data_IF_334786290776
#
_entry.id   IF_334786290776
#
_cell.length_a   1.000
_cell.length_b   1.000
_cell.length_c   1.000
_cell.angle_alpha   90.00
_cell.angle_beta   90.00
_cell.angle_gamma   90.00
#
_symmetry.space_group_name_H-M   'P 1'
#
loop_
_entity.id
_entity.type
_entity.pdbx_description
1 polymer ?
#
# COMPACT_ATOMS: atom_id res chain seq x y z
N UNK A 1 -10.90 11.80 -39.11
CA UNK A 1 -10.87 13.12 -37.98
C UNK A 1 -9.70 13.67 -38.93
N UNK A 2 -10.09 15.07 -39.36
CA UNK A 2 -9.41 15.79 -40.39
C UNK A 2 -7.85 16.40 -39.50
N UNK A 3 -6.87 16.71 -39.88
CA UNK A 3 -5.41 16.95 -39.00
C UNK A 3 -6.02 18.56 -38.83
N UNK A 4 -7.26 19.07 -39.23
CA UNK A 4 -7.67 20.73 -38.60
C UNK A 4 -7.91 20.41 -37.23
N UNK A 5 -8.59 19.12 -37.02
CA UNK A 5 -9.51 19.11 -35.95
C UNK A 5 -8.38 18.54 -34.26
N UNK A 6 -7.27 17.63 -35.25
CA UNK A 6 -6.15 17.37 -34.06
C UNK A 6 -5.53 18.46 -33.45
N UNK A 7 -5.28 19.73 -34.32
CA UNK A 7 -4.64 20.70 -34.06
C UNK A 7 -5.07 21.28 -32.94
N UNK A 8 -6.24 21.54 -33.62
CA UNK A 8 -7.52 22.56 -32.62
C UNK A 8 -7.88 21.81 -31.09
N UNK A 9 -7.79 20.44 -31.33
CA UNK A 9 -8.08 19.85 -29.76
C UNK A 9 -7.05 19.54 -29.13
N UNK A 10 -5.90 19.42 -29.29
CA UNK A 10 -4.69 18.97 -28.60
C UNK A 10 -4.47 19.75 -27.56
N UNK A 11 -4.04 21.26 -28.00
CA UNK A 11 -4.06 22.20 -26.40
C UNK A 11 -5.01 21.87 -24.86
N UNK A 12 -6.51 21.88 -26.29
CA UNK A 12 -7.48 21.44 -24.79
C UNK A 12 -7.17 20.16 -24.13
N UNK A 13 -7.19 18.93 -24.55
CA UNK A 13 -6.32 17.53 -24.18
C UNK A 13 -5.17 17.99 -23.51
N UNK A 14 -3.81 18.24 -23.86
CA UNK A 14 -2.71 18.83 -23.14
C UNK A 14 -3.02 19.80 -21.61
N UNK A 15 -4.04 20.68 -22.08
CA UNK A 15 -4.45 21.36 -20.15
C UNK A 15 -5.29 20.39 -19.39
N UNK A 16 -6.45 19.51 -20.16
CA UNK A 16 -6.83 18.51 -19.22
C UNK A 16 -5.92 17.49 -18.42
N UNK A 17 -5.28 16.88 -19.26
CA UNK A 17 -3.74 16.08 -18.84
C UNK A 17 -2.88 16.60 -18.03
N UNK A 18 -2.75 17.73 -18.02
CA UNK A 18 -1.90 18.74 -16.86
C UNK A 18 -2.85 18.83 -15.52
N UNK A 19 -4.26 19.23 -16.00
CA UNK A 19 -4.67 19.38 -14.63
C UNK A 19 -5.19 17.86 -14.00
N UNK A 20 -5.39 16.60 -14.47
CA UNK A 20 -5.28 15.52 -13.79
C UNK A 20 -4.22 15.39 -12.96
N UNK A 21 -2.79 15.27 -13.53
CA UNK A 21 -1.63 15.33 -13.27
C UNK A 21 -1.50 15.94 -11.82
N UNK A 22 -1.88 17.09 -11.94
CA UNK A 22 -1.48 17.95 -10.77
C UNK A 22 -2.95 17.78 -9.40
N UNK A 23 -4.18 17.01 -10.28
CA UNK A 23 -5.06 16.37 -9.19
C UNK A 23 -4.33 14.93 -8.18
N UNK A 24 -3.88 13.88 -9.57
CA UNK A 24 -3.17 13.33 -8.88
C UNK A 24 -1.95 12.99 -7.63
N UNK A 25 -1.31 14.08 -7.94
CA UNK A 25 -0.27 14.58 -7.03
C UNK A 25 -0.64 15.16 -6.39
N UNK A 26 -2.53 15.75 -6.06
CA UNK A 26 -2.69 16.30 -5.01
C UNK A 26 -3.14 15.45 -4.36
N UNK A 27 -2.80 14.22 -4.33
CA UNK A 27 -3.61 13.41 -3.92
C UNK A 27 -2.71 12.65 -2.83
N UNK A 28 -1.45 12.29 -3.37
CA UNK A 28 -0.50 12.20 -2.25
C UNK A 28 0.52 12.89 -1.14
N UNK A 29 -0.74 14.11 -1.50
CA UNK A 29 -0.09 15.79 0.10
C UNK A 29 -1.45 15.49 0.85
N UNK A 30 -1.49 14.05 1.18
CA UNK A 30 -2.24 13.39 2.36
C UNK A 30 -1.68 14.09 3.27
N UNK A 31 -2.57 14.65 4.80
CA UNK A 31 -1.89 15.93 6.02
C UNK A 31 -1.23 15.10 7.19
N UNK A 32 -1.66 13.02 6.36
CA UNK A 32 -0.78 12.15 7.65
C UNK A 32 0.22 12.00 6.94
N UNK A 33 1.08 12.38 5.53
CA UNK A 33 2.19 12.21 4.78
C UNK A 33 2.96 13.37 4.29
N UNK A 34 2.52 14.60 5.38
CA UNK A 34 3.56 16.06 4.90
C UNK A 34 4.34 15.72 6.09
N UNK A 35 5.99 16.32 5.45
CA UNK A 35 6.87 16.09 6.18
C UNK A 35 7.21 14.69 6.79
N UNK A 36 8.63 15.11 7.51
CA UNK A 36 8.94 13.79 8.78
C UNK A 36 8.99 13.83 9.53
N UNK A 37 8.30 13.04 10.65
CA UNK A 37 8.53 12.76 11.68
C UNK A 37 8.59 11.19 12.28
N UNK A 38 9.17 10.70 13.32
CA UNK A 38 9.41 9.53 13.96
C UNK A 38 8.46 9.96 15.33
N UNK A 39 7.61 9.00 15.24
CA UNK A 39 6.34 9.14 16.36
C UNK A 39 6.22 7.42 16.62
N UNK A 40 6.07 7.61 18.28
CA UNK A 40 6.55 6.27 19.15
C UNK A 40 5.05 6.39 19.71
N UNK A 41 4.51 4.62 18.83
CA UNK A 41 3.66 4.19 19.37
C UNK A 41 2.90 3.37 20.25
N UNK A 42 3.92 2.55 21.09
CA UNK A 42 4.31 1.80 22.13
C UNK A 42 5.73 2.27 22.60
N UNK A 43 6.29 1.41 23.85
CA UNK A 43 7.01 1.35 24.27
C UNK A 43 8.61 0.84 23.43
N UNK A 44 8.19 -0.17 22.20
CA UNK A 44 8.90 -0.45 21.16
C UNK A 44 8.31 -0.58 20.51
N UNK A 45 7.57 -0.14 19.83
CA UNK A 45 7.73 0.25 18.53
C UNK A 45 7.21 1.81 18.17
N UNK A 46 8.27 2.17 16.75
CA UNK A 46 7.89 3.76 16.54
C UNK A 46 7.26 3.35 14.48
N UNK A 47 6.98 4.33 14.54
CA UNK A 47 6.94 4.63 13.08
C UNK A 47 7.51 6.24 12.47
N UNK A 48 8.08 5.74 11.26
CA UNK A 48 8.80 7.22 11.15
C UNK A 48 8.38 7.24 9.19
N UNK A 49 7.55 8.35 9.35
CA UNK A 49 7.19 8.68 8.08
C UNK A 49 8.58 9.70 7.33
N UNK A 50 8.69 9.63 5.76
CA UNK A 50 9.08 10.78 4.98
C UNK A 50 8.07 11.24 3.78
N UNK A 51 7.58 11.87 4.17
CA UNK A 51 5.99 12.51 3.14
C UNK A 51 5.26 11.28 3.43
N UNK A 52 5.23 10.83 1.82
CA UNK A 52 4.31 9.74 1.48
C UNK A 52 4.19 8.37 1.83
N UNK A 53 5.98 8.06 2.41
CA UNK A 53 6.56 7.07 2.51
C UNK A 53 6.52 6.65 4.00
N UNK A 54 6.19 5.18 5.24
CA UNK A 54 6.31 5.14 6.28
C UNK A 54 6.55 3.64 6.58
N UNK A 55 8.17 3.79 7.07
CA UNK A 55 8.67 2.50 8.23
C UNK A 55 7.92 2.02 9.44
N UNK A 56 8.52 1.26 10.05
CA UNK A 56 8.39 0.66 11.15
C UNK A 56 9.86 0.30 12.03
N UNK A 57 9.79 0.64 12.55
CA UNK A 57 11.05 0.45 13.76
C UNK A 57 10.59 -0.28 15.23
N UNK A 58 11.17 -1.46 15.24
CA UNK A 58 11.11 -2.38 16.20
C UNK A 58 12.17 -2.22 17.40
N UNK A 59 12.18 -2.06 18.64
CA UNK A 59 13.40 -1.75 19.17
C UNK A 59 13.13 -3.04 20.28
N UNK A 60 14.52 -3.47 20.21
CA UNK A 60 14.48 -5.24 20.54
C UNK A 60 16.03 -5.33 21.73
N UNK A 61 16.17 -5.84 22.67
CA UNK A 61 17.34 -6.16 23.26
C UNK A 61 18.49 -6.34 22.70
N UNK A 62 18.45 -7.37 21.41
CA UNK A 62 19.78 -7.31 20.40
C UNK A 62 19.87 -6.12 19.37
N UNK A 63 19.01 -5.31 19.58
CA UNK A 63 19.10 -3.65 18.33
C UNK A 63 18.17 -3.18 17.56
N UNK A 64 17.87 -3.05 16.51
CA UNK A 64 16.84 -2.57 15.90
C UNK A 64 16.10 -3.48 14.75
N UNK A 65 14.76 -3.91 15.06
CA UNK A 65 14.09 -4.37 13.57
C UNK A 65 13.55 -3.40 12.94
N UNK A 66 13.73 -2.87 11.51
CA UNK A 66 13.29 -2.10 10.79
C UNK A 66 12.85 -2.66 9.83
N UNK A 67 11.60 -2.44 9.43
CA UNK A 67 10.52 -3.02 8.33
C UNK A 67 10.25 -1.89 7.60
N UNK A 68 10.55 -2.14 6.06
CA UNK A 68 10.89 -1.49 4.79
C UNK A 68 11.46 -0.05 4.96
N UNK A 69 12.86 -0.49 4.66
CA UNK A 69 13.48 1.09 5.10
C UNK A 69 13.58 1.92 3.56
N UNK A 70 12.66 1.74 2.63
CA UNK A 70 12.00 2.70 1.81
C UNK A 70 13.66 2.55 0.61
N UNK A 71 14.12 3.85 1.04
CA UNK A 71 14.90 4.74 0.02
C UNK A 71 16.22 4.93 0.86
N UNK A 72 17.30 5.18 0.48
CA UNK A 72 18.81 6.02 1.13
C UNK A 72 18.03 7.15 1.89
N UNK A 73 17.74 8.21 1.40
CA UNK A 73 16.78 9.32 1.53
C UNK A 73 16.61 9.09 2.93
N UNK A 74 15.10 8.36 2.56
CA UNK A 74 14.28 8.29 3.64
C UNK A 74 15.28 7.56 4.92
N UNK A 75 15.83 6.52 4.97
CA UNK A 75 16.75 5.71 5.65
C UNK A 75 17.83 7.02 6.46
N UNK A 76 18.16 7.65 5.76
CA UNK A 76 19.15 8.23 6.22
C UNK A 76 18.77 9.33 7.31
N UNK A 77 17.14 9.83 6.98
CA UNK A 77 16.78 10.41 7.97
C UNK A 77 16.54 9.84 9.06
N UNK A 78 15.72 8.78 9.11
CA UNK A 78 15.46 7.83 10.07
C UNK A 78 16.39 7.49 10.62
N UNK A 79 18.07 7.36 10.51
CA UNK A 79 18.82 6.99 11.34
C UNK A 79 19.22 8.53 12.17
N UNK A 80 19.08 9.37 11.42
CA UNK A 80 19.07 10.77 12.14
C UNK A 80 18.33 11.03 13.16
N UNK A 81 17.11 10.67 12.93
CA UNK A 81 15.63 11.15 14.03
C UNK A 81 15.92 9.98 14.99
N UNK A 82 16.60 9.09 14.29
CA UNK A 82 16.51 7.92 15.85
C UNK A 82 17.58 8.46 16.79
N UNK A 83 18.64 8.89 16.34
CA UNK A 83 19.70 8.98 17.30
C UNK A 83 19.38 10.76 17.91
N UNK A 84 18.92 11.64 17.38
CA UNK A 84 18.08 12.77 17.85
C UNK A 84 16.97 12.53 19.36
N UNK A 85 16.67 10.99 19.02
CA UNK A 85 15.53 10.90 20.03
C UNK A 85 16.44 9.59 21.38
N UNK A 86 17.57 9.96 21.35
CA UNK A 86 18.57 9.09 22.03
C UNK A 86 18.44 7.58 21.89
N UNK A 87 18.12 6.99 20.65
CA UNK A 87 18.32 5.49 20.24
C UNK A 87 19.23 5.16 19.27
N UNK A 88 20.00 4.82 19.38
CA UNK A 88 21.49 4.09 18.85
C UNK A 88 21.07 3.42 17.77
N UNK A 89 21.06 3.73 16.63
CA UNK A 89 20.66 3.42 15.34
C UNK A 89 21.33 1.54 14.76
N UNK A 90 21.75 0.97 15.90
CA UNK A 90 22.10 -0.06 15.56
C UNK A 90 20.99 -1.55 15.19
N UNK A 91 20.90 -1.73 13.94
CA UNK A 91 20.06 -2.39 12.95
C UNK A 91 20.61 -4.08 12.97
N UNK A 92 19.69 -5.06 13.99
CA UNK A 92 19.66 -6.11 13.80
C UNK A 92 19.28 -6.70 12.96
N UNK A 93 17.80 -6.31 12.35
CA UNK A 93 17.45 -6.95 10.98
C UNK A 93 16.66 -6.18 10.27
N UNK A 94 16.28 -6.20 8.69
CA UNK A 94 15.39 -5.60 7.97
C UNK A 94 14.80 -6.52 7.56
N UNK A 95 13.43 -6.03 7.77
CA UNK A 95 12.56 -6.58 7.03
C UNK A 95 11.96 -6.21 5.73
N UNK A 96 11.86 -6.80 4.59
CA UNK A 96 11.33 -6.73 3.57
C UNK A 96 10.00 -7.16 3.65
N UNK A 97 9.10 -6.34 3.22
CA UNK A 97 7.24 -6.45 3.02
C UNK A 97 7.25 -7.55 1.58
N UNK A 98 7.67 -7.09 0.49
CA UNK A 98 7.73 -7.50 -0.38
C UNK A 98 8.57 -7.04 -1.39
N UNK A 99 8.72 -7.14 -2.88
CA UNK A 99 9.81 -7.56 -3.68
C UNK A 99 9.63 -5.87 -4.56
N UNK A 100 8.95 -4.94 -3.84
CA UNK A 100 9.07 -3.33 -4.71
C UNK A 100 9.91 -2.62 -4.53
N UNK A 101 10.33 -1.67 -5.25
CA UNK A 101 12.12 -1.05 -5.10
C UNK A 101 11.57 -0.04 -4.18
N UNK A 102 10.39 0.68 -3.81
CA UNK A 102 10.06 1.48 -3.30
C UNK A 102 10.49 1.14 -1.60
N UNK A 103 10.28 0.03 -1.55
CA UNK A 103 9.89 -0.79 0.05
C UNK A 103 11.53 -0.83 0.44
N UNK A 104 12.28 -1.87 -0.65
CA UNK A 104 13.73 -2.15 0.09
C UNK A 104 14.83 -1.40 -0.40
N UNK A 105 15.28 -0.26 -1.23
CA UNK A 105 16.35 0.34 -1.74
C UNK A 105 16.87 0.69 -0.14
N UNK A 106 16.86 1.04 0.95
CA UNK A 106 17.14 1.98 1.94
C UNK A 106 18.07 1.25 2.73
N UNK A 107 18.20 -0.27 3.08
CA UNK A 107 18.30 -0.96 4.10
C UNK A 107 20.26 -1.19 4.06
N UNK A 108 20.84 -0.83 3.05
CA UNK A 108 22.23 -0.98 3.12
C UNK A 108 22.65 0.36 4.42
N UNK A 109 21.77 1.63 4.06
CA UNK A 109 22.09 2.94 5.16
C UNK A 109 21.88 2.62 6.79
N UNK A 110 21.50 1.33 6.56
CA UNK A 110 21.28 0.49 8.62
C UNK A 110 22.34 -0.34 8.65
N UNK A 111 23.23 -0.94 7.53
CA UNK A 111 24.27 -1.87 7.92
C UNK A 111 23.69 -3.33 8.98
N UNK A 112 22.53 -3.67 8.18
CA UNK A 112 21.71 -4.53 9.73
C UNK A 112 22.79 -5.87 9.38
N UNK A 113 22.78 -7.03 10.66
CA UNK A 113 23.12 -7.97 10.51
C UNK A 113 22.17 -9.15 9.50
N UNK A 114 20.90 -8.93 9.61
CA UNK A 114 19.90 -10.07 8.91
C UNK A 114 19.10 -9.16 8.12
N UNK A 115 19.16 -9.56 6.84
CA UNK A 115 18.03 -9.18 5.97
C UNK A 115 17.05 -10.26 5.33
N UNK A 116 15.88 -10.24 5.79
CA UNK A 116 14.72 -11.24 5.55
C UNK A 116 13.41 -11.00 4.18
N UNK A 117 13.62 -12.04 3.59
CA UNK A 117 12.67 -11.89 2.68
C UNK A 117 11.83 -12.85 2.14
N UNK A 118 10.74 -11.85 1.56
CA UNK A 118 10.12 -13.87 0.51
C UNK A 118 10.97 -13.83 -0.34
N UNK A 119 11.29 -15.64 -0.38
CA UNK A 119 12.18 -16.25 -1.24
C UNK A 119 12.21 -15.83 -3.08
N UNK A 120 11.00 -15.40 -3.26
CA UNK A 120 10.93 -14.88 -4.49
C UNK A 120 11.53 -13.34 -4.66
N UNK A 121 11.39 -12.75 -3.76
CA UNK A 121 12.00 -11.13 -4.25
C UNK A 121 12.98 -11.35 -4.87
N UNK A 122 14.04 -11.85 -4.70
CA UNK A 122 15.42 -11.65 -5.78
C UNK A 122 15.26 -12.50 -7.24
N UNK A 123 13.95 -13.37 -7.48
CA UNK A 123 13.93 -13.43 -8.90
C UNK A 123 13.54 -12.26 -9.51
N UNK A 124 12.19 -11.37 -8.69
CA UNK A 124 11.72 -9.89 -9.57
C UNK A 124 13.07 -9.29 -9.98
N UNK A 125 13.64 -8.95 -9.11
CA UNK A 125 15.14 -7.54 -9.30
C UNK A 125 15.97 -8.02 -10.37
N UNK A 126 15.88 -9.59 -10.31
CA UNK A 126 16.33 -10.01 -11.81
C UNK A 126 16.01 -9.78 -13.12
N UNK A 127 14.85 -9.19 -13.32
CA UNK A 127 13.89 -8.30 -14.59
C UNK A 127 13.94 -7.09 -14.48
N UNK A 128 15.11 -5.94 -13.94
CA UNK A 128 15.23 -5.06 -13.64
C UNK A 128 16.30 -4.84 -13.77
N UNK A 129 16.72 -3.26 -14.56
CA UNK A 129 18.09 -3.03 -15.35
C UNK A 129 19.67 -3.15 -13.79
N UNK A 130 20.66 -3.50 -13.67
CA UNK A 130 20.87 -3.48 -12.64
C UNK A 130 20.95 -2.23 -11.91
N UNK A 131 21.27 -1.08 -12.41
CA UNK A 131 21.28 0.42 -11.67
C UNK A 131 20.22 0.52 -11.13
N UNK A 132 18.77 0.28 -11.24
CA UNK A 132 17.70 -0.03 -10.60
C UNK A 132 17.71 -0.91 -9.50
N UNK A 133 18.29 -2.08 -8.92
CA UNK A 133 18.84 -2.32 -7.90
C UNK A 133 19.66 -2.49 -7.25
N UNK A 134 20.64 -1.49 -7.81
CA UNK A 134 21.89 -0.95 -7.12
C UNK A 134 22.39 -1.14 -5.96
N UNK A 135 21.08 -0.30 -5.06
CA UNK A 135 20.41 0.00 -3.55
C UNK A 135 19.85 -0.87 -3.10
N UNK A 136 19.71 -2.23 -3.26
CA UNK A 136 18.53 -3.12 -2.99
C UNK A 136 19.89 -4.25 -2.33
N UNK A 137 19.83 -4.43 -0.83
CA UNK A 137 20.70 -5.12 -0.24
C UNK A 137 20.19 -6.63 -0.18
N UNK A 138 20.77 -7.41 -0.70
CA UNK A 138 20.82 -9.04 -0.94
C UNK A 138 20.15 -9.57 0.63
N UNK A 139 18.70 -9.92 0.54
CA UNK A 139 18.41 -11.01 1.72
C UNK A 139 19.31 -12.09 2.30
N UNK A 140 20.03 -11.97 3.58
CA UNK A 140 20.28 -13.30 4.08
C UNK A 140 19.59 -14.21 4.57
N UNK A 141 18.57 -13.93 4.89
CA UNK A 141 17.52 -15.23 5.45
C UNK A 141 16.17 -15.03 4.27
N UNK A 142 15.61 -16.16 3.60
CA UNK A 142 14.92 -16.29 2.84
C UNK A 142 13.54 -17.15 3.31
N UNK A 143 12.21 -16.63 3.47
CA UNK A 143 11.11 -17.30 4.05
C UNK A 143 10.15 -17.35 2.67
N UNK A 144 9.28 -18.18 3.44
CA UNK A 144 8.22 -18.93 2.91
C UNK A 144 6.61 -18.93 3.46
N UNK A 145 5.46 -18.54 3.51
CA UNK A 145 4.56 -18.41 4.28
C UNK A 145 5.03 -17.96 5.61
N UNK A 146 4.15 -18.26 6.75
CA UNK A 146 4.28 -17.61 7.51
C UNK A 146 5.38 -17.83 8.92
N UNK A 147 5.72 -17.19 9.19
CA UNK A 147 6.88 -17.23 9.57
C UNK A 147 7.40 -16.73 11.48
N UNK A 148 7.51 -17.07 12.15
CA UNK A 148 7.69 -16.20 13.43
C UNK A 148 8.89 -15.97 13.60
N UNK A 149 9.15 -14.60 14.42
CA UNK A 149 10.75 -14.79 14.55
C UNK A 149 10.97 -14.26 16.13
N UNK A 150 11.93 -14.26 16.86
CA UNK A 150 12.08 -13.70 18.30
C UNK A 150 13.23 -13.19 17.75
N UNK A 151 12.92 -11.64 18.22
CA UNK A 151 14.42 -11.16 18.56
C UNK A 151 14.60 -9.92 19.46
N UNK A 152 15.58 -10.25 20.34
CA UNK A 152 15.83 -9.58 21.55
C UNK A 152 14.70 -9.39 22.57
N UNK A 153 14.09 -10.65 22.63
CA UNK A 153 12.78 -10.61 23.52
C UNK A 153 11.42 -10.02 22.84
N UNK A 154 11.47 -9.44 21.40
CA UNK A 154 9.98 -9.35 21.06
C UNK A 154 9.59 -10.71 19.74
N UNK A 155 8.70 -11.12 19.77
CA UNK A 155 7.86 -12.01 19.18
C UNK A 155 7.32 -10.89 18.04
N UNK A 156 7.64 -11.44 16.49
CA UNK A 156 7.55 -10.74 15.68
C UNK A 156 7.18 -11.30 14.37
N UNK A 157 5.23 -12.13 14.40
CA UNK A 157 5.11 -12.68 13.10
C UNK A 157 4.93 -11.90 11.96
N UNK A 158 5.07 -13.06 10.95
CA UNK A 158 5.36 -12.24 9.18
C UNK A 158 4.64 -13.58 8.97
N UNK A 159 3.51 -12.76 8.47
CA UNK A 159 2.21 -13.20 7.80
C UNK A 159 2.15 -13.09 5.99
N UNK A 160 2.52 -14.11 5.68
CA UNK A 160 2.22 -14.41 4.07
C UNK A 160 0.70 -14.32 3.49
N UNK A 161 0.37 -13.98 2.91
CA UNK A 161 -1.58 -12.96 2.98
C UNK A 161 -1.46 -13.59 1.53
N UNK A 162 -0.83 -14.03 1.10
CA UNK A 162 -0.66 -14.77 -1.03
C UNK A 162 -0.35 -13.60 -1.45
N UNK A 163 -1.07 -14.12 -2.75
CA UNK A 163 -1.62 -13.56 -3.85
C UNK A 163 -2.19 -11.91 -3.44
N UNK A 164 -1.96 -11.07 -3.59
CA UNK A 164 -3.28 -9.90 -3.27
C UNK A 164 -2.86 -8.78 -4.11
N UNK A 165 -1.86 -7.74 -3.24
CA UNK A 165 -0.78 -6.58 -3.68
C UNK A 165 0.35 -7.00 -4.86
N UNK A 166 0.79 -8.19 -3.94
CA UNK A 166 2.41 -9.01 -4.59
C UNK A 166 2.52 -10.44 -3.98
N UNK A 167 2.44 -11.44 -4.46
CA UNK A 167 2.63 -12.70 -4.44
C UNK A 167 3.72 -12.92 -3.12
N UNK A 168 4.49 -11.89 -2.88
CA UNK A 168 5.66 -12.00 -1.98
C UNK A 168 5.21 -11.36 -0.54
N UNK A 169 4.03 -10.51 -0.67
CA UNK A 169 3.73 -9.52 0.26
C UNK A 169 3.58 -10.71 2.02
N UNK A 170 4.31 -10.15 3.01
CA UNK A 170 4.40 -10.25 4.31
C UNK A 170 3.49 -9.35 5.18
N UNK A 171 2.42 -9.22 6.23
CA UNK A 171 2.47 -8.25 6.85
C UNK A 171 3.26 -8.85 8.21
N UNK A 172 3.63 -7.76 8.98
CA UNK A 172 3.93 -7.91 10.25
C UNK A 172 3.69 -7.57 11.58
N UNK A 173 2.58 -8.44 12.27
CA UNK A 173 2.27 -8.39 13.19
C UNK A 173 3.19 -8.49 14.54
N UNK A 174 3.13 -7.56 15.40
CA UNK A 174 3.37 -7.94 16.75
C UNK A 174 2.67 -8.10 18.20
N UNK A 175 2.33 -9.49 18.17
CA UNK A 175 1.04 -9.07 19.15
C UNK A 175 1.10 -8.64 20.36
N UNK A 176 2.61 -8.70 20.97
CA UNK A 176 3.03 -8.07 22.00
C UNK A 176 2.67 -6.48 22.76
N UNK A 177 2.59 -6.06 21.34
CA UNK A 177 2.59 -4.12 21.10
C UNK A 177 1.31 -3.70 20.70
N UNK A 178 0.50 -4.80 20.10
CA UNK A 178 -1.22 -4.64 19.61
C UNK A 178 -0.65 -3.93 18.33
N UNK A 179 0.31 -3.94 17.63
CA UNK A 179 0.92 -3.07 15.88
C UNK A 179 0.14 -4.84 15.25
N UNK A 180 -0.13 -4.05 13.57
CA UNK A 180 -0.12 -4.42 12.61
C UNK A 180 0.24 -3.76 11.42
N UNK A 181 1.33 -4.12 10.78
CA UNK A 181 2.06 -3.38 9.69
C UNK A 181 2.04 -3.94 8.57
N UNK A 182 0.90 -3.43 8.01
CA UNK A 182 0.30 -4.03 6.55
C UNK A 182 0.88 -2.89 4.97
N UNK A 183 1.88 -3.29 4.87
CA UNK A 183 1.97 -2.33 3.46
C UNK A 183 1.30 -2.27 2.27
N UNK A 184 0.60 -1.66 1.47
CA UNK A 184 0.34 -1.03 0.45
C UNK A 184 -1.35 -2.56 0.47
N UNK A 185 -2.11 -2.11 1.28
CA UNK A 185 -3.15 -3.04 1.59
C UNK A 185 -4.14 -1.63 1.58
N UNK A 186 -4.37 -0.92 2.75
CA UNK A 186 -5.44 -0.02 3.14
C UNK A 186 -5.06 1.06 3.51
N UNK A 187 -5.31 2.29 3.20
CA UNK A 187 -5.04 3.53 3.65
C UNK A 187 -6.35 4.22 4.63
N UNK A 188 -5.93 5.08 5.64
CA UNK A 188 -6.50 5.77 6.80
C UNK A 188 -6.70 7.17 6.32
N UNK A 189 -8.66 7.01 6.35
CA UNK A 189 -8.88 8.54 6.02
C UNK A 189 -9.12 8.86 4.40
N UNK A 190 -8.54 8.11 3.92
CA UNK A 190 -8.25 7.94 1.96
C UNK A 190 -8.78 7.09 1.06
N UNK A 191 -9.46 7.66 -0.04
CA UNK A 191 -10.04 6.87 -0.87
C UNK A 191 -9.02 6.50 -1.50
N UNK A 192 -8.84 4.96 -1.76
CA UNK A 192 -7.60 4.20 -2.13
C UNK A 192 -8.62 3.20 -3.01
N UNK A 193 -8.54 3.54 -4.55
CA UNK A 193 -9.00 2.46 -5.11
C UNK A 193 -8.26 0.67 -5.20
N UNK A 194 -9.02 -0.20 -4.56
CA UNK A 194 -8.39 -1.38 -5.23
C UNK A 194 -7.43 -1.78 -6.46
N UNK A 195 -8.20 -1.23 -7.69
CA UNK A 195 -7.61 -1.38 -8.71
C UNK A 195 -5.64 -0.76 -9.02
N UNK A 196 -5.34 0.44 -7.67
CA UNK A 196 -4.31 1.06 -7.67
C UNK A 196 -3.04 0.18 -6.88
N UNK A 197 -3.73 -0.94 -5.90
CA UNK A 197 -2.97 -1.80 -5.09
C UNK A 197 -3.12 -3.48 -5.08
N UNK A 198 -4.49 -4.18 -5.70
CA UNK A 198 -4.00 -5.24 -5.63
C UNK A 198 -3.92 -5.71 -7.25
N UNK A 199 -3.10 -6.08 -7.42
CA UNK A 199 -2.40 -7.32 -8.34
C UNK A 199 -3.68 -8.05 -8.75
N UNK A 200 -4.10 -8.82 -7.99
CA UNK A 200 -5.36 -9.99 -7.66
C UNK A 200 -6.43 -9.76 -6.96
N UNK A 201 -7.66 -8.88 -7.26
CA UNK A 201 -8.64 -8.83 -6.96
C UNK A 201 -9.21 -9.98 -5.76
N UNK A 202 -9.31 -11.13 -6.00
CA UNK A 202 -9.86 -11.89 -4.69
C UNK A 202 -8.87 -12.30 -4.04
N UNK A 203 -8.07 -11.94 -4.06
CA UNK A 203 -6.36 -12.86 -3.23
C UNK A 203 -6.23 -11.32 -2.37
N UNK A 204 -6.73 -10.28 -2.58
CA UNK A 204 -6.33 -8.91 -1.75
C UNK A 204 -7.68 -8.74 -0.98
N UNK A 205 -8.93 -9.03 -1.20
CA UNK A 205 -10.12 -9.04 0.31
C UNK A 205 -9.89 -10.59 0.94
N UNK A 206 -9.46 -11.90 0.62
CA UNK A 206 -9.10 -12.90 1.39
C UNK A 206 -8.10 -11.88 2.11
N UNK A 207 -7.01 -11.30 1.85
CA UNK A 207 -6.10 -11.03 2.61
C UNK A 207 -6.34 -10.12 4.01
N UNK A 208 -7.00 -8.73 3.02
CA UNK A 208 -8.37 -8.54 4.56
C UNK A 208 -8.96 -8.65 5.25
N UNK A 209 -9.64 -9.87 5.20
CA UNK A 209 -10.25 -10.49 6.12
C UNK A 209 -9.26 -11.42 7.12
N UNK A 210 -8.17 -12.08 6.77
CA UNK A 210 -7.22 -12.44 7.88
C UNK A 210 -6.60 -11.54 8.57
N UNK A 211 -6.29 -10.27 7.66
CA UNK A 211 -5.76 -9.06 8.52
C UNK A 211 -6.95 -8.53 9.66
N UNK A 212 -8.35 -9.02 9.56
CA UNK A 212 -9.35 -8.02 10.38
C UNK A 212 -9.27 -8.85 11.26
N UNK A 213 -8.96 -10.45 11.59
CA UNK A 213 -9.31 -11.13 12.45
C UNK A 213 -8.17 -11.30 13.25
N UNK A 214 -6.80 -10.62 13.35
CA UNK A 214 -5.72 -10.54 13.71
C UNK A 214 -6.56 -9.50 15.24
N UNK A 215 -5.75 -9.90 16.13
CA UNK A 215 -5.39 -8.88 17.47
C UNK A 215 -4.40 -8.15 17.28
N UNK A 216 -4.96 -6.87 17.37
CA UNK A 216 -4.27 -5.70 17.23
C UNK A 216 -4.96 -4.45 17.54
N UNK A 217 -4.23 -3.20 17.86
CA UNK A 217 -4.78 -2.06 18.08
C UNK A 217 -4.37 -1.04 17.17
N UNK A 218 -3.20 -1.07 17.22
CA UNK A 218 -2.90 -0.22 15.47
C UNK A 218 -2.54 -0.37 14.49
N UNK A 219 -3.05 0.03 13.45
CA UNK A 219 -2.83 -0.47 12.10
C UNK A 219 -1.74 0.30 11.69
N UNK A 220 -0.76 -0.24 11.08
CA UNK A 220 0.24 1.09 9.70
C UNK A 220 0.45 0.65 9.06
N UNK A 221 -0.19 1.34 8.02
CA UNK A 221 0.16 1.33 6.35
C UNK A 221 1.38 1.96 6.03
N UNK A 222 2.24 1.31 4.87
CA UNK A 222 3.54 1.81 4.52
C UNK A 222 3.58 3.54 3.93
N UNK A 223 1.91 3.87 3.28
CA UNK A 223 1.18 4.82 2.85
C UNK A 223 0.29 5.40 3.23
N UNK A 224 0.00 5.96 3.48
CA UNK A 224 -1.55 6.64 3.73
C UNK A 224 -1.66 7.08 5.22
N UNK A 225 -1.10 6.79 5.91
CA UNK A 225 -0.90 7.11 7.73
C UNK A 225 -0.97 5.49 8.44
N UNK A 226 -1.38 5.94 9.62
CA UNK A 226 -2.00 4.51 10.74
C UNK A 226 -2.86 4.98 11.41
N UNK A 227 -3.31 4.06 11.84
CA UNK A 227 -4.94 4.69 12.62
C UNK A 227 -5.13 3.13 13.72
N UNK A 228 -6.12 3.49 14.38
CA UNK A 228 -6.74 2.49 15.15
C UNK A 228 -7.33 0.95 14.51
N UNK A 229 -7.41 -0.37 15.24
CA UNK A 229 -8.33 -0.77 14.44
C UNK A 229 -9.76 -0.92 13.67
N UNK A 230 -10.57 0.07 14.36
CA UNK A 230 -11.68 0.45 13.66
C UNK A 230 -11.80 1.22 12.78
N UNK A 231 -10.94 2.44 12.69
CA UNK A 231 -10.15 2.83 11.02
C UNK A 231 -9.75 2.14 10.30
N UNK A 232 -8.96 1.20 10.24
CA UNK A 232 -8.32 -0.18 9.87
C UNK A 232 -10.12 -0.82 9.21
N UNK A 233 -10.45 -1.20 9.76
CA UNK A 233 -12.01 -1.69 9.36
C UNK A 233 -13.01 -0.73 8.18
N UNK A 234 -12.92 0.26 9.09
CA UNK A 234 -13.69 1.24 7.78
C UNK A 234 -13.21 1.23 6.63
N UNK A 235 -11.92 1.42 6.33
CA UNK A 235 -11.04 1.36 5.36
C UNK A 235 -11.40 -0.23 4.12
N UNK A 236 -11.31 -1.26 5.18
CA UNK A 236 -11.66 -2.58 4.85
C UNK A 236 -12.97 -2.52 4.27
N UNK A 237 -14.10 -1.73 4.70
CA UNK A 237 -15.63 -1.51 4.46
C UNK A 237 -15.54 -0.76 3.26
N UNK A 238 -15.00 0.12 2.95
CA UNK A 238 -14.65 1.28 1.92
C UNK A 238 -14.43 0.19 0.61
N UNK A 239 -13.22 -0.72 1.00
CA UNK A 239 -13.12 -1.32 -0.66
C UNK A 239 -14.49 -2.53 -1.27
N UNK A 240 -14.76 -3.20 0.17
CA UNK A 240 -15.79 -4.12 -0.04
C UNK A 240 -17.10 -3.53 -0.53
N UNK A 241 -17.32 -2.29 0.24
CA UNK A 241 -19.07 -1.91 -0.50
C UNK A 241 -18.44 -1.58 -2.03
N UNK A 242 -17.41 -0.87 -2.58
CA UNK A 242 -17.18 -0.56 -4.03
C UNK A 242 -17.33 -2.06 -4.76
N UNK A 243 -16.84 -3.03 -4.04
CA UNK A 243 -16.79 -3.91 -5.26
C UNK A 243 -18.02 -4.41 -5.10
N UNK A 244 -18.95 -5.12 -4.32
CA UNK A 244 -19.98 -5.47 -4.19
C UNK A 244 -21.15 -4.14 -4.71
N UNK A 245 -21.26 -3.09 -4.48
CA UNK A 245 -22.02 -2.41 -4.80
C UNK A 245 -21.34 -2.10 -6.76
N UNK A 246 -20.47 -2.52 -7.32
CA UNK A 246 -20.01 -2.99 -8.67
C UNK A 246 -20.65 -4.32 -9.09
N UNK A 247 -20.60 -5.42 -8.42
CA UNK A 247 -21.21 -6.43 -8.80
C UNK A 247 -22.61 -6.68 -8.97
N UNK A 248 -23.23 -5.79 -7.91
CA UNK A 248 -24.61 -5.23 -7.92
C UNK A 248 -25.31 -5.15 -9.30
N UNK A 249 -24.65 -4.00 -9.55
CA UNK A 249 -24.70 -3.24 -10.77
C UNK A 249 -24.50 -4.59 -11.65
N UNK A 250 -23.23 -4.99 -11.93
CA UNK A 250 -22.90 -5.74 -13.22
C UNK A 250 -24.10 -6.76 -13.18
N UNK A 251 -24.38 -7.46 -12.22
CA UNK A 251 -25.72 -8.10 -12.60
C UNK A 251 -26.95 -7.76 -12.86
N UNK A 252 -27.05 -6.40 -12.03
CA UNK A 252 -28.70 -5.79 -12.87
C UNK A 252 -28.50 -5.44 -13.96
N UNK A 253 -27.36 -4.65 -15.11
CA UNK A 253 -26.73 -4.76 -16.31
C UNK A 253 -26.36 -5.65 -17.45
N UNK A 254 -26.74 -7.13 -16.79
CA UNK A 254 -26.59 -7.87 -17.65
C UNK A 254 -27.13 -7.97 -18.82
N UNK A 255 -25.74 -8.39 -20.07
CA UNK A 255 -25.93 -8.92 -21.23
C UNK A 255 -24.56 -9.93 -21.85
N UNK A 256 -24.90 -10.40 -22.83
CA UNK A 256 -23.67 -10.88 -23.58
C UNK A 256 -22.96 -9.90 -24.06
N UNK A 257 -22.30 -8.54 -24.19
CA UNK A 257 -21.14 -7.68 -24.43
C UNK A 257 -20.80 -7.39 -23.27
N UNK A 258 -19.67 -7.41 -23.18
CA UNK A 258 -18.19 -6.35 -22.23
C UNK A 258 -18.51 -5.43 -22.11
N UNK A 259 -18.93 -4.96 -20.70
CA UNK A 259 -19.46 -3.37 -20.26
C UNK A 259 -18.26 -2.27 -20.71
N UNK A 260 -17.33 -2.71 -21.47
CA UNK A 260 -16.43 -1.77 -22.03
C UNK A 260 -16.62 -1.94 -23.59
N UNK A 261 -17.71 -2.46 -23.94
CA UNK A 261 -18.05 -2.73 -25.68
C UNK A 261 -19.25 -1.77 -25.48
N UNK A 262 -19.88 -1.79 -24.54
CA UNK A 262 -21.14 -0.84 -24.18
C UNK A 262 -21.46 0.05 -23.53
N UNK A 263 -21.26 1.46 -24.04
CA UNK A 263 -21.05 2.16 -23.46
C UNK A 263 -22.04 3.25 -22.18
N UNK A 264 -23.40 2.70 -22.91
CA UNK A 264 -24.77 3.18 -22.66
C UNK A 264 -24.71 2.10 -21.05
N UNK A 265 -24.22 1.07 -20.93
CA UNK A 265 -24.02 0.35 -19.75
C UNK A 265 -23.04 0.63 -18.96
N UNK A 266 -22.11 0.70 -19.73
CA UNK A 266 -20.72 1.29 -18.39
C UNK A 266 -21.08 2.54 -17.97
N UNK A 267 -21.67 3.53 -18.48
CA UNK A 267 -22.24 4.45 -17.85
C UNK A 267 -23.39 4.35 -16.94
N UNK A 268 -24.49 3.54 -16.85
CA UNK A 268 -25.34 3.14 -16.40
C UNK A 268 -24.36 2.84 -14.63
N UNK A 269 -23.59 1.81 -14.87
CA UNK A 269 -23.12 1.34 -14.09
C UNK A 269 -22.36 2.33 -13.44
N UNK A 270 -21.33 3.18 -13.63
CA UNK A 270 -20.60 4.68 -12.92
C UNK A 270 -21.58 4.77 -12.65
N UNK A 271 -22.86 5.48 -13.09
CA UNK A 271 -23.80 6.45 -12.22
C UNK A 271 -24.31 5.65 -11.34
N UNK A 272 -24.86 4.45 -11.43
CA UNK A 272 -25.06 3.86 -10.29
C UNK A 272 -24.14 3.79 -9.04
N UNK A 273 -23.13 3.06 -9.10
CA UNK A 273 -21.75 3.03 -8.08
C UNK A 273 -21.22 4.51 -7.98
N UNK A 274 -21.19 5.17 -8.42
CA UNK A 274 -20.28 6.64 -8.11
C UNK A 274 -21.58 7.89 -7.21
N UNK A 275 -22.80 7.56 -7.73
CA UNK A 275 -23.85 7.66 -6.59
C UNK A 275 -23.38 7.30 -4.87
N UNK A 276 -23.54 6.24 -5.03
CA UNK A 276 -23.27 4.89 -3.38
C UNK A 276 -22.05 5.72 -3.08
N UNK A 277 -20.84 6.04 -3.96
CA UNK A 277 -19.25 6.43 -3.52
C UNK A 277 -19.70 7.90 -3.00
N UNK A 278 -20.37 8.17 -3.60
CA UNK A 278 -20.00 10.19 -3.37
C UNK A 278 -21.02 10.05 -1.92
N UNK A 279 -22.16 9.25 -1.71
CA UNK A 279 -22.91 9.65 -0.29
C UNK A 279 -22.09 9.22 0.39
N UNK A 280 -21.54 7.92 0.54
CA UNK A 280 -21.08 7.31 1.86
C UNK A 280 -19.41 7.76 2.11
N UNK A 281 -18.69 8.05 0.65
CA UNK A 281 -17.49 8.27 1.07
C UNK A 281 -16.71 9.91 0.51
N UNK A 282 -17.57 10.54 -0.39
CA UNK A 282 -17.62 11.49 -0.69
C UNK A 282 -16.49 12.75 -0.07
N UNK A 283 -16.36 12.41 0.90
CA UNK A 283 -15.45 13.58 2.01
C UNK A 283 -14.17 12.63 2.29
N UNK A 284 -14.06 11.83 2.00
CA UNK A 284 -12.55 11.15 2.21
C UNK A 284 -11.40 11.57 0.95
N UNK A 285 -10.42 11.52 1.42
CA UNK A 285 -9.42 12.61 0.77
C UNK A 285 -9.34 11.97 -0.51
N UNK A 286 -9.02 12.48 -1.80
CA UNK A 286 -8.42 11.98 -3.20
C UNK A 286 -10.01 11.57 -3.31
N UNK A 287 -11.19 11.27 -3.25
CA UNK A 287 -11.81 11.15 -3.63
C UNK A 287 -12.39 11.65 -5.04
N UNK A 288 -12.19 13.02 -5.48
CA UNK A 288 -12.59 13.27 -6.33
C UNK A 288 -11.63 12.86 -7.27
N UNK A 289 -10.58 12.89 -7.47
CA UNK A 289 -9.49 12.26 -8.45
C UNK A 289 -9.63 10.54 -8.79
N UNK A 290 -9.80 9.41 -7.93
CA UNK A 290 -9.38 8.13 -7.23
C UNK A 290 -10.77 7.75 -7.61
N UNK A 291 -12.11 8.31 -7.41
CA UNK A 291 -13.21 7.09 -7.67
C UNK A 291 -13.86 6.97 -9.36
N UNK A 292 -13.49 7.69 -10.38
CA UNK A 292 -13.41 6.87 -11.48
C UNK A 292 -12.57 5.77 -11.97
N UNK A 293 -11.50 6.16 -11.53
CA UNK A 293 -10.62 4.88 -11.32
C UNK A 293 -10.81 3.79 -10.83
N UNK A 294 -10.73 3.78 -9.50
CA UNK A 294 -11.75 2.86 -8.49
C UNK A 294 -12.66 2.16 -8.77
N UNK A 295 -14.45 2.15 -9.46
CA UNK A 295 -15.31 2.13 -10.53
C UNK A 295 -14.15 1.35 -11.78
N UNK A 296 -14.20 1.65 -12.50
CA UNK A 296 -13.22 1.06 -13.58
C UNK A 296 -12.42 -0.17 -13.47
N UNK A 297 -11.66 0.06 -12.92
CA UNK A 297 -10.96 -1.28 -12.20
C UNK A 297 -11.58 -1.89 -11.51
N UNK A 298 -12.43 -1.90 -10.43
CA UNK A 298 -13.43 -3.12 -10.06
C UNK A 298 -14.16 -3.59 -10.82
N UNK A 299 -14.59 -2.85 -12.02
CA UNK A 299 -15.60 -3.39 -12.94
C UNK A 299 -14.80 -4.28 -13.72
N UNK A 300 -13.64 -3.83 -14.01
CA UNK A 300 -12.33 -4.61 -14.90
C UNK A 300 -12.08 -6.31 -14.49
N UNK A 301 -11.72 -5.64 -12.76
CA UNK A 301 -11.33 -6.77 -12.12
C UNK A 301 -12.42 -8.30 -12.10
N UNK A 302 -13.81 -7.28 -11.79
CA UNK A 302 -14.82 -8.47 -11.42
C UNK A 302 -15.72 -9.38 -12.61
N UNK A 303 -15.26 -8.25 -13.39
CA UNK A 303 -15.83 -9.11 -15.61
C UNK A 303 -14.62 -9.89 -15.95
N UNK A 304 -13.39 -9.73 -15.45
CA UNK A 304 -12.34 -10.51 -16.07
C UNK A 304 -12.05 -11.64 -15.33
N UNK A 305 -11.73 -11.21 -13.60
CA UNK A 305 -11.87 -12.35 -13.09
C UNK A 305 -10.36 -12.08 -12.15
N UNK A 306 -9.83 -10.90 -12.53
CA UNK A 306 -8.20 -10.60 -11.75
C UNK A 306 -8.45 -9.84 -10.67
#
# INVERSE_FOLDING_TARGET
MTAILKRLTRPVFDRAQRQAMGMMTGYFNHPTSVGSALTRLTERVLTFNWYFDRAIVIVTNDGLVVNDPFNRTLTTELVRSLHDAGIEPVCHTVLYSHFHLDHVRGAAVLEPRHVVAHRKCPDYWKDFEPDTTADVLAPTDLIEGDTKLSIGGVGIDLLNVGLSHTDTLFVTHIPSEGILYAPDTVGIGVFLPTGGIALYSPGYFRALERMAELDFDTFVGSHFGWGTKAQFLEAVEHQQDIRDWVRLALARYHGNIPPFQDRRRLLAIYDEVHRKIKDKYGELHGYDTQALYAIITTVTAEYVGY
#
